data_IF_118283721995
#
_entry.id   IF_118283721995
#
_cell.length_a   1.000
_cell.length_b   1.000
_cell.length_c   1.000
_cell.angle_alpha   90.00
_cell.angle_beta   90.00
_cell.angle_gamma   90.00
#
_symmetry.space_group_name_H-M   'P 1'
#
loop_
_entity.id
_entity.type
_entity.pdbx_description
1 polymer ?
#
# COMPACT_ATOMS: atom_id res chain seq x y z
N UNK A 1 9.85 13.45 17.59
CA UNK A 1 9.69 12.84 16.82
C UNK A 1 9.76 13.56 15.36
N UNK A 2 11.01 13.72 14.66
CA UNK A 2 10.25 14.56 13.00
C UNK A 2 9.25 13.52 12.36
N UNK A 3 8.54 14.75 11.71
CA UNK A 3 7.38 13.91 11.07
C UNK A 3 7.79 13.20 9.77
N UNK A 4 8.72 12.98 8.96
CA UNK A 4 9.05 11.60 8.00
C UNK A 4 9.47 10.44 9.03
N UNK A 5 9.91 10.72 10.53
CA UNK A 5 9.84 9.27 11.62
C UNK A 5 8.43 9.27 11.88
N UNK A 6 7.52 10.02 12.47
CA UNK A 6 6.11 9.59 12.86
C UNK A 6 5.23 9.18 11.47
N UNK A 7 5.54 9.11 10.43
CA UNK A 7 5.38 8.35 8.72
C UNK A 7 6.01 7.12 8.90
N UNK A 8 7.42 6.83 8.85
CA UNK A 8 7.82 5.69 8.88
C UNK A 8 7.19 4.98 9.44
N UNK A 9 6.89 5.00 10.71
CA UNK A 9 6.36 4.07 11.69
C UNK A 9 4.91 3.96 11.54
N UNK A 10 4.16 4.80 11.23
CA UNK A 10 2.84 4.99 11.02
C UNK A 10 2.72 3.58 9.53
N UNK A 11 3.07 4.06 8.66
CA UNK A 11 2.90 3.32 7.47
C UNK A 11 3.57 1.79 7.46
N UNK A 12 4.04 1.39 8.20
CA UNK A 12 4.70 0.05 8.18
C UNK A 12 3.36 -1.02 8.31
N UNK A 13 2.32 -1.23 8.44
CA UNK A 13 1.37 -1.93 8.34
C UNK A 13 0.44 -1.46 7.17
N UNK A 14 0.69 -0.28 6.21
CA UNK A 14 0.21 0.32 5.26
C UNK A 14 0.46 0.18 3.97
N UNK A 15 1.62 -0.34 3.73
CA UNK A 15 1.86 -0.58 2.58
C UNK A 15 1.23 -1.65 1.23
N UNK A 16 1.11 -2.92 2.27
CA UNK A 16 0.40 -3.60 1.73
C UNK A 16 -1.13 -3.65 1.23
N UNK A 17 -1.86 -2.99 1.81
CA UNK A 17 -3.30 -2.19 1.74
C UNK A 17 -2.58 -1.56 0.75
N UNK A 18 -2.04 -0.38 0.44
CA UNK A 18 -1.65 0.73 -0.48
C UNK A 18 -1.30 -0.05 -2.16
N UNK A 19 -0.42 -1.42 -2.08
CA UNK A 19 -0.29 -1.94 -3.48
C UNK A 19 -1.50 -3.06 -3.30
N UNK A 20 -2.36 -2.97 -2.91
CA UNK A 20 -3.69 -3.78 -3.23
C UNK A 20 -4.23 -3.14 -3.93
N UNK A 21 -4.84 -1.80 -2.88
CA UNK A 21 -4.82 -0.41 -3.48
C UNK A 21 -4.82 0.01 -5.29
N UNK A 22 -3.86 -0.54 -5.14
CA UNK A 22 -3.12 0.34 -6.72
C UNK A 22 -3.73 -0.73 -7.64
N UNK A 23 -3.38 -1.91 -7.53
CA UNK A 23 -3.53 -3.29 -8.51
C UNK A 23 -4.87 -3.38 -8.35
N UNK A 24 -5.67 -3.46 -7.62
CA UNK A 24 -7.21 -3.31 -7.67
C UNK A 24 -7.72 -2.41 -8.81
N UNK A 25 -6.90 -1.32 -9.29
CA UNK A 25 -7.51 -0.05 -10.19
C UNK A 25 -7.10 -0.90 -11.87
N UNK A 26 -5.70 -0.87 -11.42
CA UNK A 26 -5.10 -1.75 -13.04
C UNK A 26 -4.16 -2.81 -12.58
N UNK A 27 -3.97 -3.63 -13.37
CA UNK A 27 -2.23 -4.25 -13.20
C UNK A 27 -1.33 -3.93 -13.24
N UNK A 28 0.04 -4.16 -12.98
CA UNK A 28 0.76 -2.94 -13.48
C UNK A 28 2.40 -3.91 -13.27
N UNK A 29 3.51 -3.50 -13.40
CA UNK A 29 4.93 -3.74 -13.31
C UNK A 29 5.22 -3.41 -11.81
N UNK A 30 6.71 -3.33 -11.60
CA UNK A 30 7.09 -3.54 -10.18
C UNK A 30 7.10 -1.53 -10.40
N UNK A 31 7.99 -1.57 -11.43
CA UNK A 31 8.42 -0.12 -11.39
C UNK A 31 7.16 0.85 -11.65
N UNK A 32 6.36 0.46 -11.83
CA UNK A 32 4.64 1.51 -12.19
C UNK A 32 4.07 1.52 -10.69
N UNK A 33 4.38 0.54 -9.48
CA UNK A 33 3.75 0.36 -8.56
C UNK A 33 4.51 1.82 -7.79
N UNK A 34 6.08 1.55 -8.07
CA UNK A 34 6.88 2.17 -7.08
C UNK A 34 6.57 3.57 -7.14
N UNK A 35 6.78 3.99 -8.76
CA UNK A 35 5.95 5.77 -9.16
C UNK A 35 5.22 5.36 -8.86
N UNK A 36 3.76 4.83 -9.00
CA UNK A 36 2.55 5.71 -8.16
C UNK A 36 2.49 5.87 -6.56
N UNK A 37 2.87 4.87 -6.09
CA UNK A 37 3.15 4.94 -4.53
C UNK A 37 3.93 6.17 -4.59
N UNK A 38 4.82 6.34 -5.30
CA UNK A 38 5.58 8.15 -4.78
C UNK A 38 4.72 9.05 -5.36
N UNK A 39 4.14 9.16 -6.23
CA UNK A 39 3.24 10.14 -6.85
C UNK A 39 2.27 10.36 -5.81
N UNK A 40 1.44 9.37 -5.20
CA UNK A 40 1.10 9.22 -3.85
C UNK A 40 1.53 9.43 -2.53
N UNK A 41 2.37 10.33 -2.77
CA UNK A 41 3.73 10.82 -1.25
C UNK A 41 3.77 9.77 -0.38
N UNK A 42 3.84 8.31 -0.96
CA UNK A 42 4.36 7.17 0.01
C UNK A 42 5.77 6.60 -0.64
N UNK A 43 7.19 7.04 -0.51
CA UNK A 43 8.09 7.00 -0.66
C UNK A 43 8.48 5.21 -0.02
N UNK A 44 8.92 4.20 -1.39
CA UNK A 44 9.34 2.97 -1.06
C UNK A 44 10.20 2.57 -1.64
N UNK A 45 11.51 1.91 -1.21
CA UNK A 45 12.77 1.25 -2.59
C UNK A 45 12.27 0.02 -2.69
N UNK A 46 12.97 -0.42 -3.51
CA UNK A 46 12.58 -1.62 -4.47
C UNK A 46 12.84 -2.84 -3.43
N UNK A 47 13.91 -2.86 -2.70
CA UNK A 47 14.46 -3.92 -1.67
C UNK A 47 13.15 -4.02 -1.02
N UNK A 48 12.28 -3.50 -0.42
CA UNK A 48 10.71 -3.02 0.51
C UNK A 48 9.95 -3.96 -0.65
N UNK A 49 9.70 -3.11 -1.72
CA UNK A 49 8.32 -3.53 -2.44
C UNK A 49 8.89 -4.97 -3.06
N UNK A 50 9.59 -5.48 -3.75
CA UNK A 50 10.24 -6.61 -4.25
C UNK A 50 9.74 -7.74 -3.39
N UNK A 51 10.36 -8.11 -1.82
CA UNK A 51 9.89 -8.96 -1.19
C UNK A 51 8.22 -9.04 -0.76
N UNK A 52 7.60 -7.75 -0.63
CA UNK A 52 6.27 -7.78 -0.58
C UNK A 52 5.55 -8.50 -1.78
N UNK A 53 5.77 -7.99 -2.18
CA UNK A 53 5.42 -8.53 -3.97
C UNK A 53 5.38 -10.24 -3.90
N UNK A 54 6.31 -10.88 -3.74
CA UNK A 54 6.90 -12.30 -3.58
C UNK A 54 6.02 -12.64 -2.90
N UNK A 55 5.54 -12.34 -1.39
CA UNK A 55 4.79 -12.37 -0.34
C UNK A 55 3.74 -12.49 -0.85
N UNK A 56 2.75 -11.48 -1.54
CA UNK A 56 1.55 -11.63 -1.90
C UNK A 56 1.08 -12.59 -2.73
N UNK A 57 2.36 -12.49 -3.84
CA UNK A 57 1.87 -13.56 -4.91
C UNK A 57 1.75 -14.77 -3.93
N UNK A 58 2.88 -15.43 -2.84
CA UNK A 58 2.97 -17.03 -2.66
C UNK A 58 1.68 -16.74 -1.62
N UNK A 59 1.19 -15.81 -1.20
CA UNK A 59 0.03 -15.80 -0.16
C UNK A 59 -1.60 -15.89 -1.30
N UNK A 60 -1.69 -16.23 -2.40
CA UNK A 60 -2.36 -16.13 -3.42
C UNK A 60 -3.00 -14.58 -3.78
N UNK A 61 -2.87 -13.35 -3.17
CA UNK A 61 -3.34 -12.56 -2.67
C UNK A 61 -3.05 -11.87 -4.48
N UNK A 62 -1.68 -12.21 -5.02
CA UNK A 62 -1.70 -11.74 -6.51
C UNK A 62 -1.52 -12.65 -7.71
N UNK A 63 -1.40 -12.38 -8.71
CA UNK A 63 -0.40 -13.34 -9.86
C UNK A 63 0.38 -12.62 -10.04
N UNK A 64 0.93 -13.17 -11.38
CA UNK A 64 1.55 -12.36 -12.35
C UNK A 64 1.33 -12.94 -14.02
N UNK A 65 1.72 -12.04 -15.02
CA UNK A 65 2.19 -13.08 -16.31
C UNK A 65 3.11 -12.28 -16.53
N UNK A 66 4.63 -12.99 -17.26
CA UNK A 66 5.86 -12.57 -17.84
C UNK A 66 5.06 -11.79 -18.99
N UNK A 67 5.44 -10.56 -18.97
CA UNK A 67 5.65 -9.52 -20.49
C UNK A 67 7.00 -9.36 -20.83
N UNK A 68 6.56 -9.84 -22.55
CA UNK A 68 7.74 -8.92 -23.34
C UNK A 68 8.17 -7.72 -23.02
N UNK A 69 9.30 -7.70 -23.11
CA UNK A 69 10.08 -5.88 -23.09
C UNK A 69 10.85 -5.64 -24.65
N UNK A 70 10.53 -4.94 -25.33
CA UNK A 70 11.33 -4.22 -26.13
C UNK A 70 13.10 -3.77 -25.46
N UNK A 71 13.34 -3.56 -24.55
CA UNK A 71 14.27 -3.18 -23.89
C UNK A 71 15.19 -4.10 -23.28
N UNK A 72 14.62 -4.79 -22.77
CA UNK A 72 15.40 -6.15 -22.00
C UNK A 72 14.67 -7.41 -21.49
N UNK A 73 15.02 -7.76 -20.78
CA UNK A 73 14.17 -8.95 -20.19
C UNK A 73 13.15 -9.02 -19.88
N UNK A 74 12.31 -10.07 -20.38
CA UNK A 74 10.57 -10.19 -19.39
C UNK A 74 10.60 -9.88 -18.29
N UNK A 75 9.34 -9.24 -18.08
CA UNK A 75 8.61 -8.63 -16.50
C UNK A 75 7.52 -8.75 -16.39
N UNK A 76 7.73 -9.14 -15.06
CA UNK A 76 6.56 -9.27 -14.41
C UNK A 76 5.14 -8.15 -14.62
N UNK A 77 3.78 -8.61 -14.89
CA UNK A 77 2.69 -7.50 -14.79
C UNK A 77 2.31 -8.83 -13.74
N UNK A 78 1.88 -7.71 -12.61
CA UNK A 78 1.22 -8.26 -12.01
C UNK A 78 -0.34 -7.67 -11.59
N UNK A 79 -1.29 -8.97 -11.09
CA UNK A 79 -2.48 -8.63 -10.65
C UNK A 79 -3.24 -8.85 -9.79
N UNK A 80 -4.10 -8.23 -9.13
CA UNK A 80 -5.04 -8.96 -8.19
C UNK A 80 -5.65 -10.09 -8.31
N UNK A 81 -5.82 -11.17 -7.25
CA UNK A 81 -6.50 -12.23 -7.37
C UNK A 81 -7.65 -11.73 -7.28
N UNK A 82 -8.70 -12.56 -7.23
CA UNK A 82 -10.08 -13.13 -6.33
C UNK A 82 -9.89 -13.08 -4.83
N UNK A 83 -8.98 -13.96 -4.56
CA UNK A 83 -8.97 -14.02 -3.35
C UNK A 83 -8.14 -13.13 -2.31
N UNK A 84 -6.72 -11.87 -3.51
CA UNK A 84 -6.64 -10.65 -3.11
C UNK A 84 -8.00 -9.60 -2.89
N UNK A 85 -9.24 -9.22 -3.72
CA UNK A 85 -9.82 -8.75 -3.70
C UNK A 85 -10.69 -8.48 -2.52
N UNK A 86 -10.97 -10.03 -1.75
CA UNK A 86 -11.34 -10.03 -0.58
C UNK A 86 -11.11 -9.70 0.51
N UNK A 87 -9.45 -10.00 0.27
CA UNK A 87 -8.37 -9.25 1.37
C UNK A 87 -8.05 -8.11 1.08
N UNK A 88 -8.33 -7.32 0.08
CA UNK A 88 -8.60 -5.93 0.09
C UNK A 88 -9.79 -5.66 0.79
N UNK A 89 -10.76 -5.73 0.61
CA UNK A 89 -12.43 -5.52 1.40
C UNK A 89 -11.96 -5.07 2.61
N UNK A 90 -11.54 -6.46 3.36
CA UNK A 90 -11.27 -6.73 4.60
C UNK A 90 -10.23 -5.48 5.09
N UNK A 91 -9.62 -5.29 4.26
CA UNK A 91 -8.04 -4.40 4.91
C UNK A 91 -9.02 -2.74 4.54
N UNK A 92 -9.82 -2.83 3.97
CA UNK A 92 -10.72 -1.48 3.85
C UNK A 92 -10.94 -1.38 4.51
N UNK A 93 -12.32 -2.29 5.33
CA UNK A 93 -13.15 -2.18 6.79
C UNK A 93 -12.46 -1.93 7.65
N UNK A 94 -11.13 -2.71 7.73
CA UNK A 94 -10.27 -2.12 9.32
C UNK A 94 -9.95 -0.69 9.01
N UNK A 95 -9.02 -0.32 7.40
CA UNK A 95 -9.00 1.30 7.95
C UNK A 95 -10.09 2.03 8.19
N UNK A 96 -10.97 2.00 7.21
CA UNK A 96 -12.56 3.07 8.00
C UNK A 96 -13.11 2.84 9.28
N UNK A 97 -12.88 1.60 9.92
CA UNK A 97 -12.48 1.32 11.75
C UNK A 97 -11.59 1.92 12.32
N UNK A 98 -10.56 1.83 11.88
CA UNK A 98 -9.27 2.40 12.84
C UNK A 98 -9.83 4.23 12.25
N UNK A 99 -9.46 4.57 11.53
CA UNK A 99 -9.94 5.49 10.71
C UNK A 99 -11.15 6.36 11.98
N UNK A 100 -12.29 6.10 11.83
CA UNK A 100 -13.27 6.44 12.75
C UNK A 100 -13.18 6.32 14.10
N UNK A 101 -11.83 5.58 14.88
CA UNK A 101 -11.81 5.38 16.13
C UNK A 101 -10.42 6.50 16.58
N UNK A 102 -9.87 7.02 15.54
CA UNK A 102 -8.81 8.12 15.49
C UNK A 102 -9.75 9.56 15.57
N UNK A 103 -10.64 9.66 14.87
CA UNK A 103 -11.48 10.46 14.56
C UNK A 103 -12.14 10.79 15.91
N UNK A 104 -12.60 9.78 16.77
CA UNK A 104 -13.41 9.72 17.85
C UNK A 104 -12.52 10.15 19.08
N UNK A 105 -11.28 9.95 19.05
CA UNK A 105 -10.54 10.18 20.06
C UNK A 105 -9.94 11.50 19.83
N UNK A 106 -9.87 12.02 18.57
CA UNK A 106 -9.84 13.42 18.49
C UNK A 106 -10.43 14.61 18.94
N UNK A 107 -11.76 14.05 18.46
CA UNK A 107 -13.28 14.93 18.87
C UNK A 107 -13.14 14.88 20.98
N UNK A 108 -12.56 14.38 21.08
CA UNK A 108 -12.64 14.13 22.50
C UNK A 108 -11.17 15.06 23.29
N UNK A 109 -10.33 15.30 22.71
CA UNK A 109 -9.47 16.35 22.65
C UNK A 109 -9.80 17.65 22.81
N UNK A 110 -9.42 18.45 23.90
CA UNK A 110 -10.46 19.20 24.59
C UNK A 110 -9.63 20.65 24.15
N UNK A 111 -8.07 20.08 24.07
CA UNK A 111 -6.96 21.32 24.06
C UNK A 111 -6.80 21.40 22.63
N UNK A 112 -7.43 22.67 21.95
CA UNK A 112 -6.96 22.54 19.73
C UNK A 112 -5.42 22.39 19.61
N UNK A 113 -5.35 23.10 20.56
CA UNK A 113 -3.46 23.51 20.34
C UNK A 113 -2.55 22.07 20.07
N UNK A 114 -2.95 20.92 20.98
CA UNK A 114 -1.95 19.73 20.73
C UNK A 114 -2.05 19.40 19.48
N UNK A 115 -3.34 19.34 18.83
CA UNK A 115 -3.79 19.47 16.88
C UNK A 115 -3.06 20.59 15.92
N UNK A 116 -2.69 21.38 16.39
CA UNK A 116 -2.86 22.86 15.39
C UNK A 116 -0.88 23.20 15.38
N UNK A 117 -0.75 22.29 15.77
CA UNK A 117 0.97 22.54 16.23
C UNK A 117 2.29 21.89 15.52
#
# INVERSE_FOLDING_TARGET
>A
MSNENAKSQMRKGMLEYCVLLLLHREAAYASDILSQLKQAELLVVEGTLYPLLTRLKNDGLLNYEWRESTQGPPRKYYNLTEKGTDALRDMDDAWNGLTHTVEVLKSSITNPDFLIS
#
